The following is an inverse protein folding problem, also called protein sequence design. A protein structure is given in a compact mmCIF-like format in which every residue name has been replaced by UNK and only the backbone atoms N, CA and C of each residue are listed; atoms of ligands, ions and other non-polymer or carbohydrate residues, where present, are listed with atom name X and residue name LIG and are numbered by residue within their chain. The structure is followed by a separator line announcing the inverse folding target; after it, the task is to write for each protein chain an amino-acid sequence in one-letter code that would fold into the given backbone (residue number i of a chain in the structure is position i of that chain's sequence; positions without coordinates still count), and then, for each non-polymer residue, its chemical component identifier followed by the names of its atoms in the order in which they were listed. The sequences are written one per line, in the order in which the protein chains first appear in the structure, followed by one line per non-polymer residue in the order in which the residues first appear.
data_IF_419111958594
#
_entry.id   IF_419111958594
#
_cell.length_a   1.000
_cell.length_b   1.000
_cell.length_c   1.000
_cell.angle_alpha   90.00
_cell.angle_beta   90.00
_cell.angle_gamma   90.00
#
_symmetry.space_group_name_H-M   'P 1'
#
loop_
_entity.id
_entity.type
_entity.pdbx_description
1 polymer ?
#
# COMPACT_ATOMS: atom_id res chain seq x y z
N UNK A 1 26.69 54.92 -45.54
CA UNK A 1 25.89 53.79 -44.69
C UNK A 1 25.09 54.48 -43.67
N UNK A 2 23.62 54.30 -43.48
CA UNK A 2 22.93 54.35 -42.10
C UNK A 2 22.07 53.30 -42.42
N UNK A 3 22.06 52.17 -41.44
CA UNK A 3 21.37 51.25 -41.25
C UNK A 3 20.13 51.89 -40.14
N UNK A 4 18.81 51.99 -40.94
CA UNK A 4 17.57 51.94 -39.75
C UNK A 4 17.61 50.73 -39.00
N UNK A 5 17.38 50.69 -37.70
CA UNK A 5 16.53 49.46 -36.82
C UNK A 5 15.67 49.26 -37.61
N UNK A 6 15.08 47.64 -37.45
CA UNK A 6 14.16 47.06 -37.88
C UNK A 6 13.23 47.12 -36.27
N UNK A 7 11.97 47.86 -36.20
CA UNK A 7 11.11 48.24 -35.16
C UNK A 7 10.18 46.68 -35.58
N UNK A 8 10.77 45.74 -34.62
CA UNK A 8 10.18 44.38 -34.24
C UNK A 8 8.44 44.82 -34.09
N UNK A 9 7.27 44.56 -35.06
CA UNK A 9 5.97 44.92 -34.46
C UNK A 9 5.08 43.95 -33.97
N UNK A 10 5.59 44.21 -33.04
CA UNK A 10 4.77 43.26 -31.29
C UNK A 10 2.87 43.19 -31.93
N UNK A 11 3.16 41.69 -32.45
CA UNK A 11 1.26 41.86 -32.82
C UNK A 11 0.44 41.71 -31.57
N UNK A 12 -0.62 42.76 -31.47
CA UNK A 12 -1.52 42.60 -30.11
C UNK A 12 -1.72 41.44 -29.57
N UNK A 13 -1.98 40.22 -28.99
CA UNK A 13 -2.24 39.06 -28.66
C UNK A 13 -4.06 38.94 -28.47
N UNK A 14 -4.69 38.23 -28.81
CA UNK A 14 -6.47 38.13 -29.18
C UNK A 14 -6.82 38.26 -27.41
N UNK A 15 -7.38 38.51 -27.35
CA UNK A 15 -7.97 38.62 -26.04
C UNK A 15 -10.02 38.59 -26.09
N UNK A 16 -9.95 37.94 -24.99
CA UNK A 16 -11.90 37.05 -25.22
C UNK A 16 -12.41 37.59 -23.51
N UNK A 17 -13.15 38.75 -23.75
CA UNK A 17 -13.60 38.84 -21.64
C UNK A 17 -12.84 39.60 -21.19
N UNK A 18 -12.11 40.58 -22.24
CA UNK A 18 -11.07 41.27 -20.94
C UNK A 18 -9.47 40.62 -20.48
N UNK A 19 -9.89 39.56 -20.40
CA UNK A 19 -8.32 38.50 -20.22
C UNK A 19 -7.47 38.06 -21.38
N UNK A 20 -6.04 38.50 -21.30
CA UNK A 20 -5.12 37.58 -22.35
C UNK A 20 -5.23 36.36 -22.15
N UNK A 21 -5.38 35.67 -23.70
CA UNK A 21 -5.77 34.61 -23.82
C UNK A 21 -4.59 33.80 -22.94
N UNK A 22 -3.29 34.13 -22.95
CA UNK A 22 -2.32 33.48 -22.57
C UNK A 22 -2.35 33.08 -21.25
N UNK A 23 -3.44 34.09 -20.72
CA UNK A 23 -3.37 33.75 -19.08
C UNK A 23 -4.10 32.48 -18.83
N UNK A 24 -5.46 32.65 -19.49
CA UNK A 24 -6.46 31.45 -20.33
C UNK A 24 -5.75 30.08 -19.61
N UNK A 25 -4.66 30.24 -21.24
CA UNK A 25 -4.41 28.71 -21.46
C UNK A 25 -3.39 28.47 -20.06
N UNK A 26 -2.17 29.40 -18.84
CA UNK A 26 -1.70 28.98 -17.97
C UNK A 26 -2.71 28.75 -16.87
N UNK A 27 -3.59 29.22 -16.41
CA UNK A 27 -4.90 28.76 -15.79
C UNK A 27 -5.40 27.49 -15.97
N UNK A 28 -5.66 27.04 -17.26
CA UNK A 28 -6.20 25.54 -17.64
C UNK A 28 -4.83 24.30 -17.19
N UNK A 29 -3.67 25.23 -17.90
CA UNK A 29 -2.37 23.99 -17.57
C UNK A 29 -2.22 23.92 -16.10
N UNK A 30 -2.37 25.22 -15.00
CA UNK A 30 -2.30 24.96 -13.75
C UNK A 30 -3.52 24.22 -13.21
N UNK A 31 -4.82 24.48 -13.86
CA UNK A 31 -6.05 23.36 -13.06
C UNK A 31 -5.72 22.16 -13.25
N UNK A 32 -5.45 21.59 -14.66
CA UNK A 32 -4.83 20.26 -15.11
C UNK A 32 -3.89 19.84 -14.39
N UNK A 33 -2.72 20.37 -13.92
CA UNK A 33 -1.87 19.87 -13.08
C UNK A 33 -2.28 19.28 -11.99
N UNK A 34 -2.94 20.73 -11.47
CA UNK A 34 -3.42 20.13 -9.99
C UNK A 34 -4.38 18.68 -9.56
N UNK A 35 -5.08 18.99 -11.07
CA UNK A 35 -5.99 17.82 -10.84
C UNK A 35 -4.78 15.98 -11.04
N UNK A 36 -3.92 15.93 -12.17
CA UNK A 36 -3.13 15.49 -12.14
C UNK A 36 -2.16 15.03 -10.70
N UNK A 37 -2.28 15.88 -9.67
CA UNK A 37 -1.24 16.04 -8.35
C UNK A 37 -2.34 14.90 -7.15
N UNK A 38 -3.57 15.53 -7.50
CA UNK A 38 -4.64 14.71 -7.28
C UNK A 38 -5.15 13.28 -7.03
N UNK A 39 -5.04 13.08 -8.15
CA UNK A 39 -4.96 11.39 -8.66
C UNK A 39 -3.49 10.81 -8.52
N UNK A 40 -2.60 11.51 -8.19
CA UNK A 40 -1.57 10.59 -7.48
C UNK A 40 -1.57 10.93 -6.52
N UNK A 41 -1.99 11.81 -5.11
CA UNK A 41 -2.21 11.56 -3.93
C UNK A 41 -3.29 11.03 -3.80
N UNK A 42 -4.35 10.32 -3.97
CA UNK A 42 -4.87 9.44 -4.09
C UNK A 42 -4.74 7.79 -3.83
N UNK A 43 -3.52 7.68 -5.21
CA UNK A 43 -2.80 6.28 -5.50
C UNK A 43 -2.05 6.36 -3.82
N UNK A 44 -1.40 7.36 -3.68
CA UNK A 44 -0.56 7.59 -2.39
C UNK A 44 -1.28 7.63 -0.78
N UNK A 45 -2.34 7.72 -0.35
CA UNK A 45 -3.41 7.35 0.06
C UNK A 45 -4.01 6.34 0.75
N UNK A 46 -4.03 5.45 -1.04
CA UNK A 46 -3.86 3.55 -0.73
C UNK A 46 -2.97 2.91 -0.34
N UNK A 47 -1.83 3.55 -0.87
CA UNK A 47 -1.08 2.71 -0.74
C UNK A 47 0.48 3.27 0.23
N UNK A 48 -0.17 4.41 0.85
CA UNK A 48 0.65 5.24 1.92
C UNK A 48 -0.25 5.93 2.57
N UNK A 49 0.13 5.25 4.39
CA UNK A 49 -0.56 5.85 5.50
C UNK A 49 -1.85 5.91 5.98
N UNK A 50 -2.21 4.41 6.56
CA UNK A 50 -3.13 4.16 7.28
C UNK A 50 -2.15 4.30 8.92
N UNK A 51 -2.24 5.71 8.47
CA UNK A 51 -1.85 6.24 9.76
C UNK A 51 -2.63 6.07 11.01
N UNK A 52 -3.00 5.36 11.43
CA UNK A 52 -4.17 5.23 12.66
C UNK A 52 -3.34 5.67 13.98
N UNK A 53 -3.30 6.87 13.72
CA UNK A 53 -3.51 7.66 15.17
C UNK A 53 -4.49 7.78 15.94
N UNK A 54 -5.33 6.63 16.37
CA UNK A 54 -6.36 6.26 17.05
C UNK A 54 -5.82 6.18 18.48
N UNK A 55 -6.48 7.16 19.65
CA UNK A 55 -6.41 6.76 21.04
C UNK A 55 -6.95 6.01 21.45
N UNK A 56 -6.47 5.25 23.05
CA UNK A 56 -6.65 3.80 23.51
C UNK A 56 -7.02 2.85 23.48
N UNK A 57 -6.20 1.88 24.21
CA UNK A 57 -6.02 0.95 24.57
C UNK A 57 -7.47 0.48 25.11
N UNK A 58 -8.46 -0.38 23.79
CA UNK A 58 -9.13 -1.25 24.84
C UNK A 58 -9.19 -2.23 23.84
N UNK A 59 -9.27 -3.49 23.75
CA UNK A 59 -9.04 -5.14 23.23
C UNK A 59 -10.21 -4.97 23.26
N UNK A 60 -11.47 -5.65 22.18
CA UNK A 60 -12.54 -6.00 22.18
C UNK A 60 -12.43 -6.95 20.93
N UNK A 61 -12.12 -8.03 20.71
CA UNK A 61 -12.17 -9.14 19.75
C UNK A 61 -10.96 -9.04 18.66
N UNK A 62 -10.07 -10.72 18.78
CA UNK A 62 -9.87 -11.03 17.77
C UNK A 62 -10.98 -11.26 16.72
N UNK A 63 -10.75 -11.06 15.31
CA UNK A 63 -11.20 -11.39 13.81
C UNK A 63 -12.44 -12.21 14.08
N UNK A 64 -13.47 -11.97 13.87
CA UNK A 64 -14.38 -13.32 13.78
C UNK A 64 -14.29 -14.68 12.72
N UNK A 65 -14.31 -15.61 13.56
CA UNK A 65 -13.75 -16.69 13.02
C UNK A 65 -14.97 -17.08 11.64
N UNK A 66 -14.35 -18.01 10.55
CA UNK A 66 -15.38 -18.54 9.87
C UNK A 66 -15.43 -19.94 10.18
N UNK A 67 -16.20 -20.53 9.68
CA UNK A 67 -16.84 -21.65 9.29
C UNK A 67 -15.29 -22.97 9.92
N UNK A 68 -14.82 -22.61 9.16
CA UNK A 68 -13.30 -22.87 9.30
C UNK A 68 -12.15 -22.86 10.44
N UNK A 69 -12.86 -22.08 11.15
CA UNK A 69 -12.07 -21.97 12.43
C UNK A 69 -10.79 -20.59 12.18
N UNK A 70 -10.95 -20.14 10.89
CA UNK A 70 -10.09 -19.45 10.36
C UNK A 70 -10.57 -17.54 10.96
N UNK A 71 -9.69 -16.77 11.50
CA UNK A 71 -9.45 -15.44 11.35
C UNK A 71 -9.87 -14.55 9.91
N UNK A 72 -11.42 -13.79 9.88
CA UNK A 72 -11.87 -12.99 8.87
C UNK A 72 -11.27 -11.73 9.00
N UNK A 73 -10.32 -11.48 7.74
CA UNK A 73 -9.53 -10.36 7.77
C UNK A 73 -10.36 -9.15 6.73
N UNK A 74 -10.37 -8.03 6.77
CA UNK A 74 -10.18 -7.22 6.10
C UNK A 74 -8.95 -6.40 5.61
N UNK A 75 -9.04 -5.10 4.70
CA UNK A 75 -8.02 -3.91 5.08
C UNK A 75 -8.57 -2.96 5.80
N UNK A 76 -10.16 -2.89 6.41
CA UNK A 76 -10.15 -2.31 7.35
C UNK A 76 -9.36 -2.51 8.92
N UNK A 77 -9.07 -4.16 8.93
CA UNK A 77 -9.37 -5.18 10.28
C UNK A 77 -7.45 -5.14 10.31
N UNK A 78 -7.17 -5.05 8.88
CA UNK A 78 -5.52 -5.80 9.11
C UNK A 78 -4.80 -5.55 10.35
N UNK A 79 -4.58 -3.86 9.78
CA UNK A 79 -3.51 -3.42 10.93
C UNK A 79 -3.80 -3.67 12.44
N UNK A 80 -5.35 -4.19 12.79
CA UNK A 80 -4.99 -4.84 14.50
C UNK A 80 -4.77 -5.99 14.16
N UNK A 81 -5.03 -6.98 13.23
CA UNK A 81 -4.92 -8.02 13.14
C UNK A 81 -2.88 -8.51 13.06
N UNK A 82 -2.21 -7.24 12.44
CA UNK A 82 -0.61 -7.13 12.13
C UNK A 82 0.08 -7.25 13.55
N UNK A 83 -0.92 -6.09 14.49
CA UNK A 83 -0.30 -6.01 16.03
C UNK A 83 -0.53 -7.21 16.92
N UNK A 84 -1.86 -8.07 16.48
CA UNK A 84 -2.19 -9.26 17.12
C UNK A 84 -1.62 -10.28 16.79
N UNK A 85 -0.94 -10.78 16.14
CA UNK A 85 0.15 -11.32 15.43
C UNK A 85 1.49 -11.56 15.87
N UNK A 86 1.78 -10.09 15.73
CA UNK A 86 3.55 -9.78 16.36
C UNK A 86 3.04 -9.75 17.85
N UNK A 87 2.31 -9.41 18.63
CA UNK A 87 2.31 -9.73 20.05
C UNK A 87 2.37 -11.11 20.24
N UNK A 88 1.58 -11.59 19.47
CA UNK A 88 1.16 -13.33 19.89
C UNK A 88 1.93 -14.47 20.31
N UNK A 89 3.47 -14.06 20.12
CA UNK A 89 4.92 -14.79 19.99
C UNK A 89 4.50 -15.85 19.08
N UNK A 90 3.64 -16.19 18.42
CA UNK A 90 3.06 -16.95 17.56
C UNK A 90 4.47 -17.32 15.75
N UNK A 91 5.50 -18.15 16.34
CA UNK A 91 6.24 -18.06 15.11
C UNK A 91 5.37 -19.23 14.16
N UNK A 92 4.27 -19.46 13.67
CA UNK A 92 3.30 -20.25 12.78
C UNK A 92 4.37 -20.35 11.59
N UNK A 93 4.81 -21.84 10.83
CA UNK A 93 5.79 -22.15 10.16
C UNK A 93 4.67 -22.36 8.81
N UNK A 94 5.50 -22.19 7.77
CA UNK A 94 4.60 -22.35 6.51
C UNK A 94 3.78 -24.05 6.56
N UNK A 95 3.29 -24.16 6.45
CA UNK A 95 2.89 -26.20 6.07
C UNK A 95 3.89 -25.74 4.83
N UNK A 96 4.29 -27.70 4.24
CA UNK A 96 4.78 -28.14 3.51
C UNK A 96 4.36 -27.83 2.12
N UNK A 97 2.95 -27.58 2.01
CA UNK A 97 2.36 -26.89 1.07
C UNK A 97 2.71 -25.50 0.35
N UNK A 98 3.06 -24.60 1.13
CA UNK A 98 3.06 -23.32 0.71
C UNK A 98 5.04 -23.02 1.07
N UNK A 99 5.18 -22.61 -0.36
CA UNK A 99 6.84 -22.28 -0.48
C UNK A 99 6.81 -20.71 -0.54
N UNK A 100 7.14 -20.13 1.00
CA UNK A 100 7.24 -19.13 1.25
C UNK A 100 8.29 -18.06 0.47
N UNK A 101 9.07 -18.56 0.22
CA UNK A 101 10.33 -17.93 -0.14
C UNK A 101 10.05 -18.06 -2.22
N UNK A 102 9.81 -18.85 -2.69
CA UNK A 102 9.50 -18.96 -3.77
C UNK A 102 8.44 -18.07 -4.00
N UNK A 103 7.67 -18.07 -2.73
CA UNK A 103 6.42 -16.98 -2.99
C UNK A 103 6.67 -14.92 -2.78
N UNK A 104 8.01 -15.07 -1.83
CA UNK A 104 8.64 -14.25 -1.80
C UNK A 104 9.26 -13.41 -2.89
N UNK A 105 10.01 -14.13 -3.59
CA UNK A 105 10.36 -13.84 -5.02
C UNK A 105 9.58 -13.82 -6.22
N UNK A 106 8.45 -14.32 -6.06
CA UNK A 106 7.29 -13.75 -7.31
C UNK A 106 6.65 -12.41 -6.58
N UNK A 107 6.64 -12.26 -5.44
CA UNK A 107 6.08 -11.05 -4.99
C UNK A 107 7.30 -9.79 -5.07
N UNK A 108 8.23 -10.07 -5.55
CA UNK A 108 9.03 -9.10 -5.61
C UNK A 108 9.69 -8.93 -3.97
N UNK A 109 9.67 -9.66 -3.26
CA UNK A 109 9.97 -9.18 -1.95
C UNK A 109 11.00 -9.31 -1.28
N UNK A 110 12.04 -8.13 -0.74
CA UNK A 110 13.63 -8.82 -0.36
C UNK A 110 13.51 -8.90 1.27
N UNK A 111 12.36 -8.23 1.67
CA UNK A 111 12.82 -8.47 3.16
C UNK A 111 12.43 -9.76 4.69
N UNK A 112 12.67 -9.79 5.43
CA UNK A 112 13.25 -11.11 6.08
C UNK A 112 11.12 -11.60 6.33
N UNK A 113 11.13 -12.19 6.20
CA UNK A 113 9.98 -12.67 7.03
C UNK A 113 9.56 -12.83 8.26
N UNK A 114 8.86 -12.43 8.96
CA UNK A 114 8.82 -11.90 10.51
C UNK A 114 7.59 -12.67 11.10
N UNK A 115 6.68 -13.23 10.45
CA UNK A 115 5.59 -14.29 10.87
C UNK A 115 4.85 -14.29 9.32
N UNK A 116 3.56 -15.35 10.18
CA UNK A 116 2.59 -15.95 8.59
C UNK A 116 1.36 -16.20 9.15
N UNK A 117 0.17 -15.46 8.83
CA UNK A 117 -0.93 -16.60 9.33
C UNK A 117 -2.18 -17.26 8.66
N UNK A 118 -2.56 -18.16 8.54
CA UNK A 118 -3.58 -18.48 7.45
C UNK A 118 -4.85 -17.76 7.83
N UNK A 119 -5.69 -17.31 6.92
CA UNK A 119 -6.53 -16.02 7.21
C UNK A 119 -7.57 -16.40 6.07
N UNK A 120 -8.89 -15.73 6.28
CA UNK A 120 -10.09 -15.52 5.46
C UNK A 120 -10.14 -14.38 5.00
N UNK A 121 -10.04 -14.09 3.73
CA UNK A 121 -9.74 -12.84 3.29
C UNK A 121 -11.40 -12.27 2.70
N UNK A 122 -11.57 -10.96 3.11
CA UNK A 122 -12.77 -10.48 2.44
C UNK A 122 -14.15 -10.95 2.96
N UNK A 123 -14.81 -10.77 2.40
CA UNK A 123 -16.71 -10.73 2.61
C UNK A 123 -16.77 -12.24 2.62
N UNK A 124 -16.10 -12.47 1.42
CA UNK A 124 -16.42 -14.19 0.91
C UNK A 124 -15.37 -15.33 1.94
N UNK A 125 -14.71 -14.68 2.81
CA UNK A 125 -13.91 -15.83 3.33
C UNK A 125 -12.85 -16.04 2.74
N UNK A 126 -12.16 -15.64 1.59
CA UNK A 126 -11.64 -16.33 0.84
C UNK A 126 -10.51 -17.04 1.65
N UNK A 127 -9.64 -18.17 1.56
CA UNK A 127 -8.44 -18.80 1.93
C UNK A 127 -7.25 -18.22 1.67
N UNK A 128 -6.95 -17.23 2.48
CA UNK A 128 -5.51 -16.56 2.08
C UNK A 128 -4.16 -16.92 3.02
N UNK A 129 -2.94 -15.98 2.79
CA UNK A 129 -1.91 -16.40 3.47
C UNK A 129 -1.64 -14.79 3.79
N UNK A 130 -1.26 -14.20 5.23
CA UNK A 130 -1.39 -12.84 5.92
C UNK A 130 0.38 -13.29 5.66
N UNK A 131 1.15 -12.62 5.12
CA UNK A 131 2.50 -12.52 5.43
C UNK A 131 2.73 -11.45 6.02
N UNK A 132 3.73 -11.44 7.03
CA UNK A 132 3.98 -9.90 7.72
C UNK A 132 5.66 -10.41 7.47
N UNK A 133 6.52 -9.34 7.14
CA UNK A 133 7.64 -9.17 6.71
C UNK A 133 8.12 -7.37 6.84
N UNK A 134 9.88 -7.64 7.20
CA UNK A 134 10.02 -6.51 7.43
C UNK A 134 11.90 -5.98 7.49
N UNK A 135 12.18 -5.06 7.51
CA UNK A 135 13.69 -4.94 7.20
C UNK A 135 14.45 -5.48 8.69
N UNK A 136 13.92 -5.38 9.69
CA UNK A 136 14.12 -5.67 11.02
C UNK A 136 13.50 -6.76 12.16
N UNK A 137 14.08 -7.36 12.15
CA UNK A 137 13.50 -8.78 13.35
C UNK A 137 12.58 -8.28 14.34
N UNK A 138 12.04 -8.94 14.59
CA UNK A 138 11.00 -8.84 15.98
C UNK A 138 11.10 -8.72 16.80
N UNK A 139 12.42 -8.85 17.58
CA UNK A 139 12.98 -8.58 19.08
C UNK A 139 13.43 -6.62 18.96
N UNK A 140 13.94 -6.61 17.63
CA UNK A 140 14.16 -5.40 17.68
C UNK A 140 12.89 -4.31 17.33
N UNK A 141 11.84 -5.03 16.65
CA UNK A 141 10.44 -4.08 16.66
C UNK A 141 9.99 -4.10 17.70
N UNK A 142 9.99 -4.60 18.38
CA UNK A 142 8.42 -4.60 19.82
C UNK A 142 9.97 -3.77 20.60
N UNK A 143 11.11 -3.63 20.62
CA UNK A 143 11.61 -2.91 21.70
C UNK A 143 11.77 -1.55 20.88
N UNK A 144 11.66 -0.88 19.56
CA UNK A 144 12.08 0.44 18.72
C UNK A 144 10.55 0.91 18.73
N UNK A 145 9.81 0.12 18.22
CA UNK A 145 8.59 -0.03 17.13
C UNK A 145 9.15 0.16 16.09
N UNK A 146 8.48 0.42 14.86
CA UNK A 146 8.47 0.68 13.39
C UNK A 146 7.84 0.26 12.59
N UNK A 147 7.78 0.16 11.33
CA UNK A 147 7.14 0.08 10.13
C UNK A 147 7.30 -1.36 9.58
N UNK A 148 6.25 -2.24 9.42
CA UNK A 148 6.44 -3.84 9.23
C UNK A 148 5.27 -3.44 7.54
N UNK A 149 5.92 -4.04 6.70
CA UNK A 149 4.94 -4.44 5.36
C UNK A 149 4.11 -6.09 5.73
N UNK A 150 2.76 -6.04 4.98
CA UNK A 150 1.96 -6.75 5.44
C UNK A 150 1.71 -7.20 3.49
N UNK A 151 1.23 -8.42 3.32
CA UNK A 151 1.10 -9.02 2.23
C UNK A 151 0.22 -9.64 2.29
N UNK A 152 -1.38 -10.47 1.97
CA UNK A 152 -2.09 -11.48 1.71
C UNK A 152 -1.76 -12.11 0.08
N UNK A 153 -1.47 -13.43 0.51
CA UNK A 153 -1.72 -14.06 -1.01
C UNK A 153 -2.55 -15.43 -0.67
N UNK A 154 -2.54 -15.32 -1.91
CA UNK A 154 -3.75 -16.55 -2.16
C UNK A 154 -2.74 -18.14 -1.79
N UNK A 155 -2.90 -19.28 -1.63
CA UNK A 155 -2.93 -20.29 -1.32
C UNK A 155 -1.76 -20.49 -2.40
N UNK A 156 -1.99 -20.30 -3.80
CA UNK A 156 -1.33 -20.46 -4.74
C UNK A 156 -0.01 -20.00 -5.10
N UNK A 157 -0.09 -18.90 -4.20
CA UNK A 157 1.30 -18.00 -4.13
C UNK A 157 2.83 -19.26 -4.04
N UNK A 158 4.24 -19.22 -4.20
CA UNK A 158 5.37 -20.14 -4.49
C UNK A 158 4.46 -21.30 -5.36
N UNK A 159 3.81 -21.75 -6.04
CA UNK A 159 3.47 -22.70 -6.94
C UNK A 159 3.95 -22.25 -8.22
N UNK A 160 4.70 -23.28 -9.08
CA UNK A 160 4.95 -22.57 -10.72
C UNK A 160 3.69 -22.65 -11.19
N UNK A 161 3.05 -21.60 -11.42
CA UNK A 161 1.85 -20.89 -12.45
C UNK A 161 2.52 -20.62 -13.61
N UNK A 162 1.40 -20.71 -14.70
CA UNK A 162 2.12 -19.76 -15.66
C UNK A 162 1.15 -18.54 -15.59
N UNK A 163 0.49 -18.33 -14.82
CA UNK A 163 0.14 -16.86 -14.82
C UNK A 163 1.11 -16.02 -14.06
N UNK A 164 1.09 -14.92 -14.22
CA UNK A 164 2.27 -13.54 -13.82
C UNK A 164 2.30 -13.24 -12.55
N UNK A 165 3.60 -13.07 -12.27
CA UNK A 165 3.60 -12.91 -10.37
C UNK A 165 2.99 -12.04 -9.38
N UNK A 166 1.80 -11.26 -10.67
CA UNK A 166 0.97 -10.78 -9.35
C UNK A 166 -0.30 -11.25 -9.24
N UNK A 167 -1.08 -12.44 -9.72
CA UNK A 167 -1.61 -13.33 -9.97
C UNK A 167 -2.57 -14.32 -8.84
N UNK A 168 -0.94 -14.19 -7.79
CA UNK A 168 -1.49 -14.43 -6.87
C UNK A 168 -1.73 -13.11 -5.49
N UNK A 169 -1.65 -12.28 -5.59
CA UNK A 169 -1.44 -11.49 -4.74
C UNK A 169 -3.01 -10.63 -4.46
N UNK A 170 -3.68 -11.01 -3.35
CA UNK A 170 -4.23 -10.03 -2.92
C UNK A 170 -4.71 -8.41 -2.15
N UNK A 171 -3.40 -8.14 -1.48
CA UNK A 171 -3.61 -6.96 -1.32
C UNK A 171 -2.05 -7.18 -0.19
N UNK A 172 -1.30 -5.76 -0.70
CA UNK A 172 -0.05 -5.10 0.16
C UNK A 172 -0.44 -3.66 0.68
N UNK A 173 0.11 -3.79 1.68
CA UNK A 173 0.42 -2.64 2.68
C UNK A 173 1.07 -2.42 3.94
N UNK A 174 1.46 -1.47 4.48
CA UNK A 174 2.23 -1.19 5.83
C UNK A 174 1.22 -0.74 7.13
N UNK A 175 1.83 -1.66 8.04
CA UNK A 175 1.21 -1.23 9.69
C UNK A 175 2.66 -0.52 10.47
N UNK A 176 2.09 0.53 11.10
CA UNK A 176 3.13 0.91 11.93
C UNK A 176 2.93 0.25 13.36
N UNK A 177 3.75 -0.56 14.19
CA UNK A 177 3.97 -1.10 15.28
C UNK A 177 4.49 -0.42 16.20
N UNK A 178 3.94 0.20 17.47
CA UNK A 178 4.12 0.39 18.12
C UNK A 178 5.43 -0.43 19.24
N UNK A 179 6.47 0.59 19.81
CA UNK A 179 7.14 -0.20 20.72
C UNK A 179 6.07 -0.67 22.45
N UNK A 180 6.29 -1.63 22.60
CA UNK A 180 5.83 -2.58 24.41
C UNK A 180 6.41 -2.52 24.72
#
# INVERSE_FOLDING_TARGET
MRARPDRARRRPLPTVMGLPIPLIVVALVISSSIGLMLSKALEVSTTGSSTISGTSMDSPGAPGKNAAGLPVISESTLGLEVQRVLDSGTVLRAPASFDVNRCFEQQGITETLLTMEEVAWGPEGTRAWLIIHGPVDRNTLNSNGGVVNATVVLPSCGIATEEGPDSSLLWSGSAMIGAV
#
